data_IF_625291132286
#
_entry.id   IF_625291132286
#
_cell.length_a   1.000
_cell.length_b   1.000
_cell.length_c   1.000
_cell.angle_alpha   90.00
_cell.angle_beta   90.00
_cell.angle_gamma   90.00
#
_symmetry.space_group_name_H-M   'P 1'
#
loop_
_entity.id
_entity.type
_entity.pdbx_description
1 polymer ?
#
# COMPACT_ATOMS: atom_id res chain seq x y z
N UNK A 1 7.62 24.06 -13.15
CA UNK A 1 8.08 23.00 -12.94
C UNK A 1 6.62 22.85 -11.70
N UNK A 2 6.05 21.68 -12.00
CA UNK A 2 4.96 21.62 -11.43
C UNK A 2 4.55 21.34 -9.78
N UNK A 3 4.79 22.18 -8.75
CA UNK A 3 4.94 22.13 -7.80
C UNK A 3 4.08 21.57 -6.51
N UNK A 4 3.02 21.17 -7.43
CA UNK A 4 2.07 20.23 -6.68
C UNK A 4 2.63 19.07 -6.76
N UNK A 5 2.87 18.32 -8.34
CA UNK A 5 4.13 17.28 -8.52
C UNK A 5 5.21 17.32 -7.26
N UNK A 6 5.90 18.11 -7.31
CA UNK A 6 6.96 18.06 -6.86
C UNK A 6 6.72 18.11 -4.77
N UNK A 7 5.56 18.70 -4.33
CA UNK A 7 5.39 18.72 -2.96
C UNK A 7 4.64 17.19 -3.11
N UNK A 8 4.07 16.42 -3.77
CA UNK A 8 3.06 15.09 -3.81
C UNK A 8 4.27 13.95 -3.95
N UNK A 9 5.65 14.08 -4.55
CA UNK A 9 6.28 13.14 -4.69
C UNK A 9 7.12 13.24 -3.29
N UNK A 10 7.55 14.38 -2.71
CA UNK A 10 8.21 14.65 -1.62
C UNK A 10 7.84 13.54 -0.28
N UNK A 11 6.54 13.95 -0.31
CA UNK A 11 5.74 13.43 1.00
C UNK A 11 5.60 12.15 0.52
N UNK A 12 5.07 11.45 -0.84
CA UNK A 12 5.47 10.12 -0.96
C UNK A 12 6.98 9.40 -1.05
N UNK A 13 7.78 10.19 -1.13
CA UNK A 13 8.95 9.48 -1.33
C UNK A 13 9.36 8.59 -0.15
N UNK A 14 9.30 8.12 0.92
CA UNK A 14 9.56 7.11 1.29
C UNK A 14 9.19 5.94 1.48
N UNK A 15 7.93 5.32 0.92
CA UNK A 15 7.01 4.64 0.45
C UNK A 15 7.56 5.13 -0.80
N UNK A 16 7.22 5.56 -1.85
CA UNK A 16 7.82 4.96 -3.11
C UNK A 16 9.43 4.65 -3.25
N UNK A 17 10.05 5.23 -2.39
CA UNK A 17 11.55 4.42 -2.19
C UNK A 17 11.53 2.81 -1.59
N UNK A 18 10.90 2.45 -0.48
CA UNK A 18 10.82 1.40 -0.34
C UNK A 18 9.79 0.43 -1.13
N UNK A 19 8.97 1.34 -2.33
CA UNK A 19 8.67 0.24 -3.18
C UNK A 19 9.21 -0.15 -4.38
N UNK A 20 9.94 0.55 -4.88
CA UNK A 20 11.16 0.12 -5.89
C UNK A 20 12.17 -0.81 -5.20
N UNK A 21 12.84 -0.31 -4.17
CA UNK A 21 13.15 -1.57 -3.37
C UNK A 21 13.08 -2.68 -3.39
N UNK A 22 11.70 -2.71 -2.88
CA UNK A 22 10.92 -3.86 -2.87
C UNK A 22 10.85 -4.43 -3.85
N UNK A 23 10.93 -4.31 -5.55
CA UNK A 23 11.24 -5.02 -6.60
C UNK A 23 12.49 -5.55 -6.85
N UNK A 24 13.47 -4.49 -6.68
CA UNK A 24 14.92 -4.80 -6.98
C UNK A 24 15.11 -5.60 -5.98
N UNK A 25 15.18 -6.09 -4.73
CA UNK A 25 15.34 -6.88 -3.80
C UNK A 25 14.59 -8.41 -3.87
N UNK A 26 13.41 -8.31 -4.80
CA UNK A 26 13.25 -9.65 -5.18
C UNK A 26 13.21 -9.69 -6.07
N UNK A 27 13.40 -9.06 -7.03
CA UNK A 27 13.93 -9.80 -8.52
C UNK A 27 15.61 -10.07 -8.10
N UNK A 28 16.73 -9.54 -7.43
CA UNK A 28 17.82 -10.28 -7.25
C UNK A 28 17.87 -11.00 -6.49
N UNK A 29 16.79 -11.46 -5.41
CA UNK A 29 16.68 -12.98 -4.72
C UNK A 29 16.16 -13.88 -5.59
N UNK A 30 15.22 -13.68 -6.45
CA UNK A 30 14.80 -14.53 -7.77
C UNK A 30 15.71 -14.67 -9.29
N UNK A 31 16.78 -14.21 -9.13
CA UNK A 31 18.13 -14.21 -10.28
C UNK A 31 18.19 -13.16 -10.95
N UNK A 32 17.05 -12.52 -11.05
CA UNK A 32 16.64 -11.48 -11.94
C UNK A 32 17.33 -10.40 -12.33
N UNK A 33 17.81 -9.99 -13.45
CA UNK A 33 18.81 -9.20 -14.01
C UNK A 33 18.12 -7.34 -13.18
N UNK A 34 18.47 -6.57 -12.66
CA UNK A 34 17.76 -5.36 -12.53
C UNK A 34 18.36 -4.18 -13.04
N UNK A 35 17.90 -3.12 -13.42
CA UNK A 35 18.67 -2.15 -14.52
C UNK A 35 18.42 -0.79 -13.70
N UNK A 36 17.81 0.10 -14.67
CA UNK A 36 17.53 1.47 -13.83
C UNK A 36 17.03 1.55 -12.75
N UNK A 37 17.49 2.35 -11.64
CA UNK A 37 16.52 2.92 -10.65
C UNK A 37 16.46 4.71 -10.65
N UNK A 38 15.24 4.77 -10.31
CA UNK A 38 14.78 6.07 -10.29
C UNK A 38 13.84 6.92 -9.42
N UNK A 39 13.91 7.68 -8.80
CA UNK A 39 12.93 8.63 -7.78
C UNK A 39 12.56 9.71 -8.20
N UNK A 40 12.84 9.84 -9.56
CA UNK A 40 12.27 11.46 -9.89
C UNK A 40 11.18 11.75 -10.67
N UNK A 41 10.32 12.08 -10.44
CA UNK A 41 8.88 12.26 -10.79
C UNK A 41 9.01 12.63 -12.17
N UNK A 42 7.72 12.16 -12.62
CA UNK A 42 7.91 12.52 -14.30
C UNK A 42 6.33 11.75 -15.19
N UNK A 43 6.20 12.89 -15.75
CA UNK A 43 5.00 12.75 -16.39
C UNK A 43 5.08 12.05 -17.42
N UNK A 44 3.78 11.41 -17.75
CA UNK A 44 4.11 10.25 -18.95
C UNK A 44 3.06 11.27 -20.13
N UNK A 45 3.46 10.39 -20.70
CA UNK A 45 2.77 10.68 -22.49
C UNK A 45 1.17 10.70 -22.20
N UNK A 46 0.56 10.14 -21.53
CA UNK A 46 -1.20 9.80 -21.54
C UNK A 46 -1.52 10.56 -20.29
N UNK A 47 -0.50 11.43 -19.39
CA UNK A 47 -0.48 12.68 -18.69
C UNK A 47 -0.30 12.43 -17.42
N UNK A 48 -0.44 10.70 -16.76
CA UNK A 48 -0.21 10.27 -15.67
C UNK A 48 1.15 10.74 -15.36
N UNK A 49 1.32 10.52 -13.50
CA UNK A 49 2.53 11.01 -13.04
C UNK A 49 2.93 9.75 -12.37
N UNK A 50 4.20 9.26 -12.91
CA UNK A 50 5.23 8.30 -12.57
C UNK A 50 6.26 8.92 -12.01
N UNK A 51 6.21 8.40 -10.13
CA UNK A 51 6.37 8.84 -9.30
C UNK A 51 8.33 8.31 -9.18
N UNK A 52 8.42 7.07 -9.62
CA UNK A 52 9.49 6.28 -9.31
C UNK A 52 9.07 4.74 -9.94
N UNK A 53 10.38 4.41 -10.57
CA UNK A 53 10.47 3.28 -11.45
C UNK A 53 11.66 2.51 -10.88
N UNK A 54 11.46 1.35 -10.98
CA UNK A 54 13.00 0.26 -11.14
C UNK A 54 12.61 -0.90 -12.69
N UNK A 55 13.50 -0.49 -13.26
CA UNK A 55 13.57 -1.82 -14.63
C UNK A 55 14.40 -3.12 -14.04
N UNK A 56 13.83 -4.23 -14.51
CA UNK A 56 14.32 -5.17 -14.25
C UNK A 56 13.65 -6.01 -15.64
N UNK A 57 15.15 -6.94 -15.87
CA UNK A 57 14.99 -7.32 -17.19
C UNK A 57 14.09 -8.32 -17.49
N UNK A 58 12.93 -8.09 -18.40
CA UNK A 58 12.01 -9.45 -18.81
C UNK A 58 12.85 -10.47 -19.73
N UNK A 59 13.22 -11.31 -19.12
CA UNK A 59 14.01 -11.88 -19.87
C UNK A 59 12.78 -13.12 -20.53
N UNK A 60 13.13 -14.40 -21.44
CA UNK A 60 11.84 -15.40 -22.15
C UNK A 60 12.22 -16.55 -20.93
N UNK A 61 12.83 -16.67 -19.65
CA UNK A 61 13.08 -17.06 -18.93
C UNK A 61 12.39 -16.81 -17.42
N UNK A 62 12.23 -15.26 -17.28
CA UNK A 62 11.03 -15.18 -16.19
C UNK A 62 9.49 -15.54 -16.32
N UNK A 63 9.20 -16.56 -16.08
CA UNK A 63 8.15 -17.20 -15.48
C UNK A 63 6.83 -16.97 -15.18
N UNK A 64 5.71 -16.82 -15.06
CA UNK A 64 4.49 -16.04 -14.66
C UNK A 64 4.50 -15.69 -13.08
N UNK A 65 5.58 -16.95 -12.38
CA UNK A 65 5.65 -17.21 -11.01
C UNK A 65 6.77 -15.85 -10.35
N UNK A 66 7.82 -15.73 -10.96
CA UNK A 66 8.55 -15.04 -10.89
C UNK A 66 8.39 -13.33 -10.75
N UNK A 67 7.41 -13.71 -12.39
CA UNK A 67 7.43 -12.28 -12.51
C UNK A 67 6.06 -11.76 -11.56
N UNK A 68 5.24 -12.39 -11.08
CA UNK A 68 3.81 -12.14 -10.29
C UNK A 68 4.54 -12.09 -8.62
N UNK A 69 5.60 -12.22 -8.30
CA UNK A 69 6.34 -12.45 -7.12
C UNK A 69 6.91 -10.98 -6.93
N UNK A 70 7.55 -10.92 -8.20
CA UNK A 70 8.67 -9.38 -8.05
C UNK A 70 7.63 -8.31 -8.09
N UNK A 71 6.12 -8.33 -8.75
CA UNK A 71 4.86 -7.54 -9.05
C UNK A 71 4.41 -7.50 -7.48
N UNK A 72 3.73 -8.43 -6.78
CA UNK A 72 3.77 -8.49 -5.39
C UNK A 72 4.49 -8.13 -4.50
N UNK A 73 5.98 -7.64 -4.71
CA UNK A 73 6.73 -7.59 -3.53
C UNK A 73 6.62 -6.35 -2.64
N UNK A 74 6.56 -4.73 -3.81
CA UNK A 74 5.94 -4.07 -2.49
C UNK A 74 4.63 -3.90 -1.73
N UNK A 75 3.55 -4.40 -2.30
CA UNK A 75 2.47 -4.66 -1.64
C UNK A 75 3.27 -5.53 -0.22
N UNK A 76 3.69 -6.70 -0.31
CA UNK A 76 3.99 -7.61 0.80
C UNK A 76 5.14 -7.03 1.35
N UNK A 77 6.18 -6.15 1.66
CA UNK A 77 6.92 -5.37 1.99
C UNK A 77 6.28 -4.18 2.84
N UNK A 78 5.54 -4.13 2.21
CA UNK A 78 4.65 -2.31 2.60
C UNK A 78 4.26 -2.97 3.59
N UNK A 79 3.00 -4.07 3.78
CA UNK A 79 2.41 -4.61 4.53
C UNK A 79 2.80 -5.06 5.89
N UNK A 80 4.34 -5.82 5.80
CA UNK A 80 5.05 -5.99 6.39
C UNK A 80 5.86 -4.75 7.31
N UNK A 81 5.82 -3.67 6.50
CA UNK A 81 6.59 -2.41 6.92
C UNK A 81 5.53 -1.84 7.98
N UNK A 82 4.12 -1.91 7.40
CA UNK A 82 2.78 -1.20 8.49
C UNK A 82 2.76 -1.96 9.62
N UNK A 83 2.97 -3.66 9.40
CA UNK A 83 2.67 -4.26 10.62
C UNK A 83 3.78 -4.09 11.66
N UNK A 84 5.15 -3.92 11.44
CA UNK A 84 6.57 -3.45 12.24
C UNK A 84 6.17 -1.77 12.75
N UNK A 85 5.36 -1.02 12.02
CA UNK A 85 5.41 -0.10 13.04
C UNK A 85 4.05 -0.11 13.93
N UNK A 86 3.27 -1.00 13.18
CA UNK A 86 1.75 -0.93 14.00
C UNK A 86 2.32 -2.10 15.41
N UNK A 87 3.23 -3.00 15.46
CA UNK A 87 3.52 -3.88 16.71
C UNK A 87 4.64 -3.21 17.76
N UNK A 88 5.40 -2.33 17.07
CA UNK A 88 6.65 -1.85 17.62
C UNK A 88 6.40 -0.41 18.60
N UNK A 89 5.49 0.11 17.48
CA UNK A 89 5.64 1.46 17.90
C UNK A 89 4.04 2.27 18.69
N UNK A 90 3.27 1.62 17.64
CA UNK A 90 1.65 1.24 18.27
C UNK A 90 1.14 0.37 19.30
N UNK A 91 1.45 -0.36 19.63
CA UNK A 91 1.12 -2.37 20.02
C UNK A 91 0.04 -2.50 20.35
N UNK A 92 -0.40 -2.30 18.20
CA UNK A 92 -1.74 -3.27 18.05
C UNK A 92 -2.28 -4.36 18.59
N UNK A 93 -1.36 -5.04 19.25
CA UNK A 93 -1.88 -6.13 19.83
C UNK A 93 -2.83 -6.11 21.52
N UNK A 94 -2.19 -4.81 22.18
CA UNK A 94 -2.87 -4.11 23.24
C UNK A 94 -4.01 -3.40 22.77
N UNK A 95 -3.89 -2.44 21.25
CA UNK A 95 -5.47 -1.95 20.74
C UNK A 95 -6.16 -3.13 20.35
N UNK A 96 -5.65 -4.29 19.94
CA UNK A 96 -6.94 -5.15 19.16
C UNK A 96 -7.28 -6.00 20.42
N UNK A 97 -6.56 -6.39 21.65
CA UNK A 97 -7.22 -6.86 22.43
C UNK A 97 -8.26 -5.60 23.40
N UNK A 98 -7.99 -4.39 23.78
CA UNK A 98 -8.83 -3.46 23.98
C UNK A 98 -10.36 -3.69 22.92
N UNK A 99 -10.06 -3.28 21.35
CA UNK A 99 -11.67 -3.72 20.46
C UNK A 99 -11.82 -4.81 20.85
N UNK A 100 -11.38 -6.06 21.19
CA UNK A 100 -12.52 -7.41 21.45
C UNK A 100 -12.79 -7.55 23.09
N UNK A 101 -12.51 -7.14 23.73
CA UNK A 101 -12.63 -6.60 25.04
C UNK A 101 -14.16 -6.01 25.02
N UNK A 102 -14.70 -5.05 24.17
CA UNK A 102 -15.42 -3.72 24.25
C UNK A 102 -15.53 -3.04 25.35
N UNK A 103 -14.23 -2.98 26.19
CA UNK A 103 -14.71 -2.06 26.98
C UNK A 103 -13.93 -0.81 26.60
N UNK A 104 -14.67 0.44 26.75
CA UNK A 104 -14.50 1.86 26.37
C UNK A 104 -12.86 2.21 27.20
N UNK A 105 -12.92 2.20 28.48
CA UNK A 105 -11.93 2.07 29.09
C UNK A 105 -10.50 1.88 28.98
N UNK A 106 -10.66 0.35 28.75
CA UNK A 106 -9.40 -0.46 27.68
C UNK A 106 -8.86 0.05 26.27
N UNK A 107 -10.24 0.49 25.43
CA UNK A 107 -9.75 1.41 24.07
C UNK A 107 -9.66 2.37 24.58
N UNK A 108 -9.60 3.22 25.36
CA UNK A 108 -9.60 4.59 25.61
C UNK A 108 -7.59 4.77 26.08
N UNK A 109 -7.57 3.74 26.77
CA UNK A 109 -6.13 3.99 27.63
C UNK A 109 -5.61 3.29 26.21
N UNK A 110 -5.58 1.93 25.17
CA UNK A 110 -4.84 1.69 24.10
C UNK A 110 -4.59 3.20 23.23
N UNK A 111 -5.38 3.90 22.84
CA UNK A 111 -5.84 5.03 22.04
C UNK A 111 -4.57 6.03 22.61
N UNK A 112 -4.64 6.43 23.99
CA UNK A 112 -3.99 6.97 24.33
C UNK A 112 -2.55 6.77 24.47
N UNK A 113 -2.07 5.55 24.50
CA UNK A 113 -0.80 5.01 24.19
C UNK A 113 -0.16 5.53 22.77
N UNK A 114 -1.48 5.07 21.61
CA UNK A 114 -0.74 5.17 20.45
C UNK A 114 -0.88 6.86 20.53
N UNK A 115 -1.31 7.98 20.58
CA UNK A 115 -0.69 9.42 20.93
C UNK A 115 0.51 9.58 21.36
N UNK A 116 1.21 9.11 22.53
CA UNK A 116 1.85 9.07 23.76
C UNK A 116 3.03 8.07 23.01
N UNK A 117 3.40 7.85 21.92
CA UNK A 117 4.09 6.76 21.18
C UNK A 117 5.71 8.27 20.80
N UNK A 118 6.74 7.86 21.24
CA UNK A 118 7.60 8.35 20.54
C UNK A 118 7.53 8.79 19.42
N UNK A 119 8.36 10.03 18.78
CA UNK A 119 7.94 10.16 17.21
C UNK A 119 6.69 10.08 16.52
N UNK A 120 5.59 10.05 17.61
CA UNK A 120 4.31 9.84 16.87
C UNK A 120 3.96 10.25 15.48
N UNK A 121 4.26 11.40 15.40
CA UNK A 121 3.72 12.50 13.90
C UNK A 121 4.95 12.00 12.83
N UNK A 122 6.08 11.19 13.20
CA UNK A 122 7.03 10.63 11.92
C UNK A 122 6.51 9.25 11.57
N UNK A 123 6.00 8.61 12.79
CA UNK A 123 5.44 7.07 12.80
C UNK A 123 4.00 7.69 11.58
N UNK A 124 3.26 8.41 11.79
CA UNK A 124 2.04 8.66 11.47
C UNK A 124 2.39 9.08 10.00
N UNK A 125 3.43 9.97 9.61
CA UNK A 125 3.66 10.21 8.43
C UNK A 125 3.74 9.33 7.58
N UNK A 126 4.91 8.22 8.20
CA UNK A 126 5.59 6.84 7.33
C UNK A 126 4.49 6.12 7.01
N UNK A 127 3.36 5.97 7.80
CA UNK A 127 2.25 5.14 7.93
C UNK A 127 1.59 5.51 6.41
N UNK A 128 1.22 6.67 6.91
CA UNK A 128 0.72 7.13 5.65
C UNK A 128 0.90 7.52 4.18
N UNK A 129 2.93 7.62 3.91
CA UNK A 129 3.66 7.36 2.85
C UNK A 129 3.37 5.69 2.27
N UNK A 130 3.67 4.84 3.34
CA UNK A 130 3.99 3.68 2.60
C UNK A 130 2.91 2.95 2.24
N UNK A 131 1.52 3.42 3.20
CA UNK A 131 0.09 3.20 2.90
C UNK A 131 -0.48 3.05 1.16
N UNK A 132 0.35 4.73 1.17
CA UNK A 132 -0.44 4.92 -0.35
C UNK A 132 0.47 4.77 -1.47
N UNK A 133 2.05 3.86 -1.19
CA UNK A 133 2.84 4.25 -2.41
C UNK A 133 2.47 2.65 -2.83
N UNK A 134 2.41 1.86 -1.51
CA UNK A 134 2.45 0.24 -1.80
C UNK A 134 1.08 -0.43 -2.86
N UNK A 135 0.74 0.15 -3.35
CA UNK A 135 -0.38 -0.63 -4.47
C UNK A 135 0.26 -0.38 -5.01
N UNK A 136 0.23 -1.69 -6.02
CA UNK A 136 0.61 -2.57 -7.13
C UNK A 136 -0.19 -1.69 -7.91
N UNK A 137 0.60 -0.96 -9.30
CA UNK A 137 0.49 -0.63 -10.20
C UNK A 137 -0.39 -1.48 -11.72
N UNK A 138 -1.26 -1.22 -12.43
CA UNK A 138 -1.39 -1.87 -13.82
C UNK A 138 -0.08 -3.09 -14.22
N UNK A 139 1.25 -2.33 -14.40
CA UNK A 139 2.16 -3.17 -14.71
C UNK A 139 2.73 -4.58 -13.87
N UNK A 140 2.52 -4.19 -12.37
CA UNK A 140 3.01 -4.82 -11.51
C UNK A 140 2.24 -5.85 -11.07
N UNK A 141 0.67 -5.82 -11.30
CA UNK A 141 -0.04 -6.89 -11.83
C UNK A 141 -0.41 -7.85 -12.88
N UNK A 142 0.16 -7.51 -13.79
CA UNK A 142 0.63 -7.92 -15.17
C UNK A 142 -0.08 -9.48 -14.87
N UNK A 143 1.23 -9.87 -14.12
CA UNK A 143 1.64 -11.46 -13.90
C UNK A 143 0.35 -12.14 -13.15
N UNK A 144 -0.23 -11.42 -12.10
CA UNK A 144 -1.13 -12.08 -11.59
C UNK A 144 -2.12 -12.88 -11.79
N UNK A 145 -3.01 -12.85 -12.89
CA UNK A 145 -3.92 -13.71 -13.55
C UNK A 145 -3.50 -15.11 -14.10
N UNK A 146 -2.54 -15.37 -14.46
CA UNK A 146 -2.31 -16.22 -14.44
C UNK A 146 -1.53 -17.71 -12.89
N UNK A 147 -1.31 -16.37 -11.95
CA UNK A 147 -0.78 -16.91 -10.51
C UNK A 147 -2.02 -17.29 -9.99
N UNK A 148 -2.97 -16.51 -9.97
CA UNK A 148 -4.63 -16.50 -9.73
C UNK A 148 -4.85 -17.69 -10.15
N UNK A 149 -5.00 -18.07 -11.62
CA UNK A 149 -5.98 -19.61 -11.74
C UNK A 149 -4.70 -20.77 -11.40
N UNK A 150 -3.26 -20.61 -11.35
CA UNK A 150 -2.63 -21.87 -10.56
C UNK A 150 -2.90 -21.99 -9.48
N UNK A 151 -3.52 -21.34 -8.67
CA UNK A 151 -3.84 -21.10 -7.11
C UNK A 151 -5.19 -21.69 -6.96
N UNK A 152 -5.86 -21.22 -7.69
CA UNK A 152 -7.28 -22.22 -8.10
C UNK A 152 -7.07 -23.57 -8.59
N UNK A 153 -6.33 -23.98 -9.63
CA UNK A 153 -6.33 -25.11 -9.84
C UNK A 153 -6.49 -26.02 -8.59
N UNK A 154 -4.92 -25.49 -7.95
CA UNK A 154 -4.21 -25.99 -6.92
C UNK A 154 -5.28 -26.08 -5.59
N UNK A 155 -6.26 -25.23 -5.66
CA UNK A 155 -6.88 -25.08 -4.32
C UNK A 155 -8.22 -26.29 -4.94
N UNK A 156 -8.66 -26.33 -5.89
CA UNK A 156 -9.46 -27.48 -6.91
C UNK A 156 -8.99 -28.89 -6.46
N UNK A 157 -8.19 -29.12 -6.51
CA UNK A 157 -7.27 -30.36 -6.34
C UNK A 157 -6.93 -31.01 -4.72
N UNK A 158 -7.10 -30.06 -4.18
CA UNK A 158 -7.22 -30.03 -2.85
C UNK A 158 -8.41 -30.45 -1.94
N UNK A 159 -9.66 -29.78 -2.74
CA UNK A 159 -10.39 -30.65 -2.39
C UNK A 159 -11.14 -31.39 -3.05
N UNK A 160 -10.69 -31.93 -4.06
CA UNK A 160 -11.02 -33.21 -5.16
C UNK A 160 -10.55 -34.00 -4.20
N UNK A 161 -8.78 -34.06 -3.86
CA UNK A 161 -8.44 -34.82 -2.62
C UNK A 161 -9.20 -35.37 -1.62
N UNK A 162 -9.87 -34.35 -0.94
CA UNK A 162 -10.58 -34.53 0.13
C UNK A 162 -9.57 -33.71 1.07
N UNK A 163 -8.62 -33.41 0.95
CA UNK A 163 -7.41 -32.63 1.81
C UNK A 163 -7.85 -31.08 2.73
N UNK A 164 -8.95 -30.48 2.34
CA UNK A 164 -9.33 -29.60 3.35
C UNK A 164 -9.31 -29.39 4.75
N UNK A 165 -10.14 -30.57 5.31
CA UNK A 165 -9.85 -30.38 6.74
C UNK A 165 -8.08 -30.29 7.49
N UNK A 166 -7.42 -31.16 6.49
CA UNK A 166 -5.75 -31.36 7.05
C UNK A 166 -5.28 -29.48 6.85
N UNK A 167 -5.51 -28.89 5.80
CA UNK A 167 -5.14 -27.61 5.77
C UNK A 167 -5.45 -27.01 6.40
N UNK A 168 -6.85 -27.16 6.59
CA UNK A 168 -7.96 -26.19 7.69
C UNK A 168 -7.46 -26.14 9.08
N UNK A 169 -7.52 -27.25 9.87
CA UNK A 169 -6.58 -26.89 11.02
C UNK A 169 -5.38 -26.91 10.97
N UNK A 170 -4.26 -26.61 10.07
CA UNK A 170 -3.15 -26.39 10.31
C UNK A 170 -3.21 -24.83 10.37
N UNK A 171 -3.55 -24.64 9.43
CA UNK A 171 -3.44 -22.75 9.09
C UNK A 171 -4.74 -22.14 9.88
N UNK A 172 -5.84 -22.19 9.91
CA UNK A 172 -6.69 -21.29 10.23
C UNK A 172 -6.54 -20.76 11.40
N UNK A 173 -5.59 -21.32 12.82
CA UNK A 173 -5.72 -20.58 13.92
C UNK A 173 -4.44 -19.40 13.60
N UNK A 174 -3.28 -19.94 12.92
CA UNK A 174 -2.53 -18.62 12.64
C UNK A 174 -2.96 -17.77 11.55
N UNK A 175 -3.92 -18.10 10.63
CA UNK A 175 -4.64 -17.13 9.91
C UNK A 175 -5.25 -16.50 10.63
N UNK A 176 -6.26 -16.82 11.58
CA UNK A 176 -6.85 -15.77 11.80
C UNK A 176 -6.21 -14.58 12.89
N UNK A 177 -5.30 -15.57 13.40
CA UNK A 177 -4.20 -14.21 14.54
C UNK A 177 -3.63 -13.10 13.55
N UNK A 178 -3.01 -13.55 11.99
CA UNK A 178 -2.28 -12.67 11.15
C UNK A 178 -3.21 -11.54 10.92
N UNK A 179 -4.91 -12.33 9.79
CA UNK A 179 -5.61 -11.16 9.65
C UNK A 179 -6.09 -10.49 10.44
N UNK A 180 -6.41 -11.14 11.72
CA UNK A 180 -7.10 -9.54 12.61
C UNK A 180 -5.86 -8.79 13.31
N UNK A 181 -4.74 -9.11 12.94
CA UNK A 181 -3.83 -7.53 13.49
C UNK A 181 -3.42 -7.23 12.22
N UNK A 182 -3.52 -7.65 10.71
CA UNK A 182 -3.41 -7.12 9.63
C UNK A 182 -4.94 -5.81 9.47
N UNK A 183 -6.09 -6.64 9.71
CA UNK A 183 -7.17 -5.72 10.37
C UNK A 183 -7.37 -4.55 10.53
N UNK A 184 -6.71 -4.46 12.30
CA UNK A 184 -6.19 -3.70 13.36
C UNK A 184 -5.39 -2.82 12.68
N UNK A 185 -4.26 -3.13 12.13
CA UNK A 185 -2.83 -2.40 11.21
C UNK A 185 -4.02 -1.29 10.01
N UNK A 186 -4.23 -2.23 9.33
CA UNK A 186 -5.01 -1.07 8.10
C UNK A 186 -6.32 -1.00 8.72
N UNK A 187 -6.83 -0.84 9.18
CA UNK A 187 -7.96 0.23 9.96
C UNK A 187 -7.45 1.63 10.32
N UNK A 188 -6.06 0.97 10.88
CA UNK A 188 -5.41 2.46 11.56
C UNK A 188 -4.81 3.28 10.65
N UNK A 189 -4.05 2.62 9.38
CA UNK A 189 -3.61 3.37 8.47
C UNK A 189 -4.54 3.93 7.35
N UNK A 190 -5.86 3.59 7.26
CA UNK A 190 -7.26 4.40 6.68
C UNK A 190 -7.42 5.07 7.90
N UNK A 191 -7.72 4.89 9.43
CA UNK A 191 -7.78 6.02 10.23
C UNK A 191 -6.70 7.29 10.00
N UNK A 192 -5.61 6.61 9.49
CA UNK A 192 -4.44 7.98 9.31
C UNK A 192 -4.91 9.12 7.88
N UNK A 193 -5.52 7.88 7.28
CA UNK A 193 -5.64 8.67 5.71
C UNK A 193 -7.07 9.72 5.39
N UNK A 194 -8.17 9.39 6.59
CA UNK A 194 -9.29 9.75 6.71
C UNK A 194 -8.65 11.02 7.53
N UNK A 195 -8.12 10.95 8.24
CA UNK A 195 -7.44 12.22 9.33
C UNK A 195 -6.66 13.44 8.40
N UNK A 196 -5.79 12.79 7.47
CA UNK A 196 -5.15 13.62 6.30
C UNK A 196 -6.08 13.58 5.05
N UNK A 197 -6.98 13.29 5.08
CA UNK A 197 -8.22 13.59 3.95
C UNK A 197 -8.74 14.76 4.56
N UNK A 198 -8.99 15.10 6.02
CA UNK A 198 -10.08 15.70 6.64
C UNK A 198 -9.09 16.84 6.74
N UNK A 199 -7.96 17.11 6.94
CA UNK A 199 -6.95 18.19 6.94
C UNK A 199 -7.25 18.70 5.85
N UNK A 200 -6.25 18.14 4.66
CA UNK A 200 -6.68 18.63 3.56
C UNK A 200 -8.05 19.55 3.19
N UNK A 201 -8.85 18.96 3.27
CA UNK A 201 -10.52 19.12 3.18
C UNK A 201 -10.48 20.54 3.94
N UNK A 202 -9.92 20.87 5.06
CA UNK A 202 -10.11 22.14 5.97
C UNK A 202 -9.42 23.30 5.55
N UNK A 203 -7.98 23.02 5.14
CA UNK A 203 -7.14 23.82 4.02
C UNK A 203 -7.53 24.63 3.07
N UNK A 204 -8.20 23.34 2.28
CA UNK A 204 -8.72 23.78 0.82
C UNK A 204 -9.80 24.56 0.94
N UNK A 205 -10.74 24.24 2.00
CA UNK A 205 -12.02 25.06 2.21
C UNK A 205 -11.69 27.03 3.08
N UNK A 206 -10.28 26.89 4.16
CA UNK A 206 -9.99 28.36 4.23
C UNK A 206 -9.39 28.85 3.08
N UNK A 207 -8.60 28.36 2.16
CA UNK A 207 -8.03 28.86 0.94
C UNK A 207 -8.85 29.60 -0.17
N UNK A 208 -10.28 29.00 -0.57
CA UNK A 208 -10.91 29.44 -1.40
C UNK A 208 -11.86 30.39 -0.54
N UNK A 209 -12.07 30.04 0.47
CA UNK A 209 -12.60 31.62 1.05
C UNK A 209 -11.80 32.75 1.46
N UNK A 210 -10.60 32.51 1.88
CA UNK A 210 -9.38 33.60 1.37
C UNK A 210 -9.38 34.35 0.04
N UNK A 211 -9.54 33.55 -1.01
CA UNK A 211 -8.97 33.86 -2.28
C UNK A 211 -10.19 34.13 -3.04
N UNK A 212 -11.73 34.06 -2.74
CA UNK A 212 -12.73 33.78 -3.61
C UNK A 212 -12.65 32.97 -4.92
N UNK A 213 -12.04 31.81 -4.63
CA UNK A 213 -11.41 30.93 -6.01
C UNK A 213 -12.66 29.58 -5.31
N UNK A 214 -13.01 28.94 -6.47
CA UNK A 214 -13.65 27.86 -6.42
C UNK A 214 -12.98 26.42 -7.28
N UNK A 215 -12.23 25.39 -6.74
CA UNK A 215 -11.82 24.44 -7.16
C UNK A 215 -12.48 23.73 -7.69
N UNK A 216 -12.41 23.87 -9.27
CA UNK A 216 -13.00 22.83 -10.67
C UNK A 216 -12.34 21.48 -10.33
N UNK A 217 -12.75 20.97 -9.62
CA UNK A 217 -12.42 19.51 -10.02
C UNK A 217 -12.26 19.09 -11.60
N UNK A 218 -11.22 19.05 -12.45
CA UNK A 218 -11.39 18.61 -13.99
C UNK A 218 -12.13 17.27 -13.89
N UNK A 219 -13.12 16.56 -14.29
CA UNK A 219 -13.31 15.15 -14.15
C UNK A 219 -12.84 14.39 -15.48
N UNK A 220 -11.58 13.73 -14.99
CA UNK A 220 -10.88 13.13 -15.99
C UNK A 220 -11.80 12.81 -17.33
N UNK A 221 -12.70 12.84 -17.86
CA UNK A 221 -13.76 12.51 -19.04
C UNK A 221 -13.45 13.67 -20.17
N UNK A 222 -13.20 15.00 -19.23
CA UNK A 222 -12.75 16.57 -20.36
C UNK A 222 -11.92 16.60 -20.92
N UNK A 223 -10.87 15.41 -20.81
CA UNK A 223 -9.54 15.75 -21.29
C UNK A 223 -9.71 14.89 -23.04
N UNK A 224 -11.18 14.12 -23.28
CA UNK A 224 -11.12 13.35 -24.48
C UNK A 224 -11.73 13.72 -25.66
N UNK A 225 -12.16 15.16 -25.30
CA UNK A 225 -13.17 16.23 -26.17
C UNK A 225 -12.27 17.08 -26.46
N UNK A 226 -11.13 17.54 -25.83
CA UNK A 226 -10.37 18.84 -26.40
C UNK A 226 -9.25 17.72 -27.72
N UNK A 227 -8.80 16.82 -28.03
CA UNK A 227 -7.87 16.24 -28.62
C UNK A 227 -9.00 15.36 -30.15
N UNK A 228 -10.16 15.49 -29.86
CA UNK A 228 -11.18 15.55 -31.07
C UNK A 228 -11.78 16.90 -32.29
N UNK A 229 -11.33 17.95 -32.02
CA UNK A 229 -11.94 19.34 -32.55
C UNK A 229 -10.54 19.62 -33.39
#
# INVERSE_FOLDING_TARGET
ANWAMILYAIVLLPGVFLHEVSHWLTAGMLGVRTGRFSLIPRVQKDGSIQLGYVEYYKSRTLGPFRESLIGGAPLLFGTAAILLIAFNIFDIAQLGAAIQSGQMNELTLALGQIFSANDFLVWLYLLFAISNAMLPSPSDRRAWPAFIIALLLLGLLVVLLGAQNILWEGIAGPASRVFGYLGVAFSLALGVDLFVMLLLALVERAISRLKHVELVYDSAASVSEHEAS
#
